data_IF_014074424233
#
_entry.id   IF_014074424233
#
_cell.length_a   1.000
_cell.length_b   1.000
_cell.length_c   1.000
_cell.angle_alpha   90.00
_cell.angle_beta   90.00
_cell.angle_gamma   90.00
#
_symmetry.space_group_name_H-M   'P 1'
#
loop_
_entity.id
_entity.type
_entity.pdbx_description
1 polymer ?
#
# COMPACT_ATOMS: atom_id res chain seq x y z
N UNK A 1 -7.69 15.22 -8.95
CA UNK A 1 -8.11 13.96 -9.34
C UNK A 1 -7.40 13.62 -7.81
N UNK A 2 -8.42 12.73 -6.82
CA UNK A 2 -7.96 12.33 -6.13
C UNK A 2 -7.63 10.79 -5.99
N UNK A 3 -6.18 10.88 -5.14
CA UNK A 3 -5.48 9.34 -5.17
C UNK A 3 -6.40 8.30 -4.22
N UNK A 4 -5.61 7.20 -4.57
CA UNK A 4 -6.18 6.14 -3.56
C UNK A 4 -4.73 5.64 -3.10
N UNK A 5 -4.95 6.21 -1.34
CA UNK A 5 -3.40 6.17 -0.61
C UNK A 5 -3.08 4.61 0.42
N UNK A 6 -2.51 3.95 0.10
CA UNK A 6 -1.95 2.84 0.95
C UNK A 6 -0.78 3.17 1.92
N UNK A 7 -1.54 2.31 3.11
CA UNK A 7 -1.23 2.46 4.36
C UNK A 7 -0.64 0.82 5.34
N UNK A 8 0.38 0.84 5.35
CA UNK A 8 0.40 -0.69 6.27
C UNK A 8 -0.16 -0.24 8.01
N UNK A 9 -1.22 -0.42 7.58
CA UNK A 9 -2.36 0.18 8.73
C UNK A 9 -2.99 1.09 8.49
N UNK A 10 -3.85 1.14 7.17
CA UNK A 10 -4.44 2.85 6.80
C UNK A 10 -4.92 3.39 7.88
N UNK A 11 -5.77 2.71 9.13
CA UNK A 11 -6.16 3.13 10.04
C UNK A 11 -5.72 4.70 11.05
N UNK A 12 -4.09 4.02 11.01
CA UNK A 12 -2.66 4.92 12.04
C UNK A 12 -1.98 5.59 11.06
N UNK A 13 -1.44 5.23 9.55
CA UNK A 13 -0.48 6.02 9.17
C UNK A 13 -1.72 7.07 8.21
N UNK A 14 -2.29 6.42 7.47
CA UNK A 14 -3.26 8.03 6.83
C UNK A 14 -3.88 8.65 7.50
N UNK A 15 -4.30 8.32 8.76
CA UNK A 15 -4.67 9.14 9.56
C UNK A 15 -4.14 10.11 10.42
N UNK A 16 -2.44 9.95 10.07
CA UNK A 16 -1.49 10.86 10.86
C UNK A 16 -1.23 11.69 9.91
N UNK A 17 -1.09 11.00 8.65
CA UNK A 17 -0.56 11.82 7.13
C UNK A 17 -1.40 12.73 7.04
N UNK A 18 -2.85 12.70 7.24
CA UNK A 18 -4.34 13.41 6.74
C UNK A 18 -4.32 15.01 7.99
N UNK A 19 -4.00 13.98 9.18
CA UNK A 19 -3.84 15.32 10.08
C UNK A 19 -2.88 15.95 9.83
N UNK A 20 -2.00 16.12 9.62
CA UNK A 20 -0.48 16.98 9.26
C UNK A 20 -0.81 17.43 8.04
N UNK A 21 -1.32 16.96 6.87
CA UNK A 21 -2.09 17.78 5.62
C UNK A 21 -2.95 19.27 6.17
N UNK A 22 -3.75 18.81 7.41
CA UNK A 22 -4.59 19.76 7.75
C UNK A 22 -3.91 20.91 8.68
N UNK A 23 -2.84 20.41 9.37
CA UNK A 23 -2.23 21.62 10.51
C UNK A 23 -0.91 22.31 9.55
N UNK A 24 -0.82 22.07 8.24
CA UNK A 24 0.23 22.69 7.37
C UNK A 24 -0.87 23.21 6.28
N UNK A 25 -2.38 23.25 6.40
CA UNK A 25 -2.72 23.96 5.25
C UNK A 25 -3.26 23.59 3.76
N UNK A 26 -2.34 22.16 3.96
CA UNK A 26 -2.42 22.07 2.82
C UNK A 26 -3.24 20.71 2.28
N UNK A 27 -3.78 20.99 0.98
CA UNK A 27 -5.36 20.39 0.61
C UNK A 27 -5.00 18.73 0.39
N UNK A 28 -5.68 17.83 0.94
CA UNK A 28 -5.03 16.71 1.48
C UNK A 28 -5.79 16.04 -0.21
N UNK A 29 -4.52 15.06 -0.35
CA UNK A 29 -4.93 14.50 -1.88
C UNK A 29 -5.20 13.51 -2.10
N UNK A 30 -6.29 12.89 -1.24
CA UNK A 30 -7.43 11.89 -0.95
C UNK A 30 -8.42 11.85 -0.08
N UNK A 31 -9.46 11.41 -0.39
CA UNK A 31 -10.72 11.42 0.42
C UNK A 31 -10.77 10.37 1.85
N UNK A 32 -11.42 10.32 2.60
CA UNK A 32 -11.56 9.23 3.49
C UNK A 32 -12.08 7.82 2.71
N UNK A 33 -12.52 7.73 1.98
CA UNK A 33 -13.15 6.45 1.60
C UNK A 33 -11.92 5.79 0.59
N UNK A 34 -11.14 6.85 -0.14
CA UNK A 34 -9.92 6.33 -1.02
C UNK A 34 -8.47 5.32 0.13
N UNK A 35 -8.65 5.39 1.23
CA UNK A 35 -8.16 4.77 2.62
C UNK A 35 -7.33 3.26 1.88
N UNK A 36 -6.76 2.81 1.61
CA UNK A 36 -5.96 1.54 1.34
C UNK A 36 -5.12 0.78 2.44
N UNK A 37 -5.44 -0.55 2.83
CA UNK A 37 -4.54 -0.88 3.94
C UNK A 37 -3.83 -2.29 3.15
N UNK A 38 -2.58 -2.04 3.32
CA UNK A 38 -1.64 -3.15 3.01
C UNK A 38 -1.77 -4.53 3.69
N UNK A 39 -2.20 -4.52 4.62
CA UNK A 39 -2.31 -5.67 5.50
C UNK A 39 -3.41 -6.40 4.48
N UNK A 40 -4.51 -5.64 4.28
CA UNK A 40 -5.90 -6.45 3.76
C UNK A 40 -5.51 -7.13 2.31
N UNK A 41 -4.88 -6.35 1.66
CA UNK A 41 -3.99 -7.08 0.28
C UNK A 41 -3.19 -7.95 0.64
N UNK A 42 -2.34 -8.19 1.51
CA UNK A 42 -1.33 -8.98 1.95
C UNK A 42 -1.95 -10.34 2.51
N UNK A 43 -3.08 -10.07 3.51
CA UNK A 43 -4.15 -11.74 3.19
C UNK A 43 -4.88 -11.96 2.40
N UNK A 44 -4.87 -11.43 1.11
CA UNK A 44 -5.69 -12.03 0.31
C UNK A 44 -4.33 -12.66 -0.73
N UNK A 45 -3.19 -11.99 -1.04
CA UNK A 45 -2.01 -12.60 -1.48
C UNK A 45 -1.98 -14.20 -0.89
N UNK A 46 -1.81 -14.18 0.23
CA UNK A 46 -2.01 -15.25 1.19
C UNK A 46 -3.04 -16.26 0.78
N UNK A 47 -3.90 -15.99 0.45
CA UNK A 47 -5.48 -17.04 0.47
C UNK A 47 -5.40 -17.44 -1.43
N UNK A 48 -4.54 -17.08 -1.69
CA UNK A 48 -3.93 -17.52 -3.43
C UNK A 48 -2.76 -18.27 -3.13
N UNK A 49 -1.91 -18.85 -2.14
CA UNK A 49 -0.69 -19.30 -1.92
C UNK A 49 0.73 -18.32 -2.26
N UNK A 50 0.75 -17.02 -2.15
CA UNK A 50 1.58 -16.24 -2.44
C UNK A 50 1.69 -15.32 -1.01
N UNK A 51 2.30 -15.77 -0.62
CA UNK A 51 3.45 -14.41 0.04
C UNK A 51 4.57 -13.63 -0.17
N UNK A 52 4.11 -12.70 -0.53
CA UNK A 52 4.65 -11.59 -1.34
C UNK A 52 6.07 -11.12 -0.63
N UNK A 53 6.14 -11.34 1.01
CA UNK A 53 7.05 -10.70 1.79
C UNK A 53 8.22 -11.73 1.83
N UNK A 54 7.94 -13.03 1.44
CA UNK A 54 8.85 -13.75 1.95
C UNK A 54 9.37 -13.98 0.14
N UNK A 55 8.21 -13.90 -1.05
CA UNK A 55 9.08 -14.24 -2.11
C UNK A 55 9.88 -12.73 -2.95
N UNK A 56 9.68 -11.46 -2.13
CA UNK A 56 10.16 -10.29 -2.47
C UNK A 56 11.13 -9.80 -1.54
N UNK A 57 12.46 -9.91 -1.44
CA UNK A 57 13.85 -9.18 -0.59
C UNK A 57 13.68 -7.87 -0.03
N UNK A 58 13.35 -7.53 0.64
CA UNK A 58 13.79 -5.87 1.26
C UNK A 58 14.99 -5.61 0.69
N UNK A 59 15.30 -4.55 0.24
CA UNK A 59 16.13 -3.28 -0.18
C UNK A 59 16.13 -2.15 0.63
N UNK A 60 17.42 -1.76 1.10
CA UNK A 60 17.23 -0.55 1.80
C UNK A 60 17.91 -0.54 2.71
N UNK A 61 17.37 0.34 3.77
CA UNK A 61 17.63 0.41 5.12
C UNK A 61 16.35 -0.11 6.31
N UNK A 62 15.73 -1.41 7.13
CA UNK A 62 14.88 -1.38 7.33
C UNK A 62 14.49 0.26 8.56
N UNK A 63 13.58 0.43 8.44
CA UNK A 63 13.00 1.55 9.63
C UNK A 63 13.43 3.25 8.78
N UNK A 64 13.88 2.96 7.57
CA UNK A 64 13.59 4.10 6.31
C UNK A 64 12.36 4.33 6.47
N UNK A 65 12.01 5.71 6.26
CA UNK A 65 10.13 5.19 5.51
C UNK A 65 9.91 5.34 4.42
N UNK A 66 11.39 5.79 3.44
CA UNK A 66 11.15 5.72 2.16
C UNK A 66 11.13 4.44 1.65
N UNK A 67 12.43 3.23 1.87
CA UNK A 67 12.71 2.19 1.73
C UNK A 67 11.35 1.31 1.95
N UNK A 68 11.09 1.59 3.33
CA UNK A 68 9.95 0.64 3.58
C UNK A 68 8.51 1.22 2.73
N UNK A 69 8.00 2.19 2.31
CA UNK A 69 7.50 2.56 1.50
C UNK A 69 7.47 1.74 -0.20
N UNK A 70 9.02 2.03 -0.43
CA UNK A 70 9.49 1.31 -1.85
C UNK A 70 9.20 -0.49 -1.49
N UNK A 71 9.51 -0.92 -0.78
CA UNK A 71 9.18 -1.82 -0.55
C UNK A 71 7.51 -3.04 -0.19
N UNK A 72 6.77 -2.07 0.41
CA UNK A 72 5.43 -2.09 0.39
C UNK A 72 5.04 -1.89 -1.05
N UNK A 73 4.81 -0.81 -1.45
CA UNK A 73 4.86 -0.96 -3.11
C UNK A 73 5.11 -1.68 -3.92
N UNK A 74 6.24 -2.75 -3.85
CA UNK A 74 6.18 -3.68 -4.53
C UNK A 74 5.40 -4.71 -3.91
N UNK A 75 5.41 -5.25 -3.19
CA UNK A 75 4.67 -6.26 -3.06
C UNK A 75 3.30 -6.00 -2.85
N UNK A 76 2.63 -4.92 -2.91
CA UNK A 76 1.23 -4.68 -3.07
C UNK A 76 0.91 -5.22 -4.56
N UNK A 77 1.72 -3.95 -5.61
CA UNK A 77 1.97 -4.61 -6.97
C UNK A 77 1.95 -5.92 -7.28
N UNK A 78 2.72 -7.00 -6.89
CA UNK A 78 2.69 -7.96 -7.21
C UNK A 78 1.67 -9.04 -6.86
N UNK A 79 0.91 -8.76 -5.59
CA UNK A 79 -0.26 -9.43 -5.25
C UNK A 79 -1.41 -8.71 -5.86
N UNK A 80 -1.20 -7.58 -6.15
CA UNK A 80 -2.45 -6.95 -7.31
C UNK A 80 -2.55 -7.86 -8.82
N UNK A 81 -1.07 -8.11 -9.03
CA UNK A 81 -1.06 -8.44 -10.63
C UNK A 81 -1.59 -10.05 -10.89
N UNK A 82 -1.05 -10.50 -9.38
CA UNK A 82 -1.69 -12.13 -9.50
C UNK A 82 -3.39 -12.28 -8.91
N UNK A 83 -3.70 -10.84 -8.32
CA UNK A 83 -5.20 -11.53 -8.09
C UNK A 83 -6.35 -10.84 -9.32
N UNK A 84 -5.86 -10.28 -10.11
CA UNK A 84 -6.57 -9.04 -11.08
C UNK A 84 -5.89 -9.94 -12.77
N UNK A 85 -6.85 -10.69 -13.13
CA UNK A 85 -6.36 -11.25 -14.83
C UNK A 85 -6.40 -10.01 -15.14
N UNK A 86 -4.71 -10.47 -16.50
CA UNK A 86 -4.80 -9.46 -17.21
C UNK A 86 -5.72 -9.57 -18.74
N UNK A 87 -6.00 -8.59 -19.43
CA UNK A 87 -6.57 -8.84 -20.38
C UNK A 87 -6.03 -9.51 -21.40
N UNK A 88 -4.90 -9.79 -21.25
CA UNK A 88 -4.55 -10.90 -22.35
C UNK A 88 -4.94 -12.17 -21.54
N UNK A 89 -5.05 -12.52 -20.88
CA UNK A 89 -5.39 -13.95 -19.93
C UNK A 89 -6.92 -14.25 -20.38
N UNK A 90 -7.54 -13.26 -21.57
CA UNK A 90 -9.15 -13.64 -21.92
C UNK A 90 -8.99 -13.84 -23.15
#
# INVERSE_FOLDING_TARGET
>A
FFVQVWGNGANFDNTILRRSYERQGIPCPWRYYNDRDVRTIVELGKAIDFDARTAIPFEGERHNALDDARYQAKYVSAIWQKLIPSQADF
#
